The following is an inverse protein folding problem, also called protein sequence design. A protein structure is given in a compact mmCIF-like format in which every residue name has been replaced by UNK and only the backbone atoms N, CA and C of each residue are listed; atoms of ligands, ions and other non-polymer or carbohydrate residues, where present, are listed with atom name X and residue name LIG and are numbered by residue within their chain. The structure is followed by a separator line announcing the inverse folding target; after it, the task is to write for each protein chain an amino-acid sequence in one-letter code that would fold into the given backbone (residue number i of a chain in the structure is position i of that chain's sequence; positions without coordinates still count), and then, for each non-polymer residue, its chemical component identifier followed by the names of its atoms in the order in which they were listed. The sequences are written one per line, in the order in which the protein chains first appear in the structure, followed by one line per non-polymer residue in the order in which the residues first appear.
data_IF_362098246673
#
_entry.id   IF_362098246673
#
_cell.length_a   1.000
_cell.length_b   1.000
_cell.length_c   1.000
_cell.angle_alpha   90.00
_cell.angle_beta   90.00
_cell.angle_gamma   90.00
#
_symmetry.space_group_name_H-M   'P 1'
#
loop_
_entity.id
_entity.type
_entity.pdbx_description
1 polymer ?
#
# COMPACT_ATOMS: atom_id res chain seq x y z
N UNK A 1 -18.69 -13.11 -20.31
CA UNK A 1 -18.12 -11.92 -20.67
C UNK A 1 -16.67 -11.88 -21.18
N UNK A 2 -16.23 -11.14 -22.09
CA UNK A 2 -14.66 -10.93 -22.47
C UNK A 2 -14.59 -9.13 -21.79
N UNK A 3 -14.18 -9.00 -20.86
CA UNK A 3 -13.31 -7.30 -20.57
C UNK A 3 -12.35 -7.28 -21.00
N UNK A 4 -12.20 -5.97 -21.25
CA UNK A 4 -10.75 -5.68 -21.56
C UNK A 4 -10.35 -4.66 -20.47
N UNK A 5 -8.81 -4.26 -19.92
CA UNK A 5 -8.60 -3.40 -19.13
C UNK A 5 -7.66 -2.78 -19.67
N UNK A 6 -7.65 -1.49 -19.38
CA UNK A 6 -6.37 -0.42 -19.61
C UNK A 6 -6.43 0.62 -18.60
N UNK A 7 -4.75 0.82 -18.82
CA UNK A 7 -4.44 2.26 -17.63
C UNK A 7 -2.88 2.62 -18.37
N UNK A 8 -3.51 4.09 -17.85
CA UNK A 8 -2.66 5.28 -18.33
C UNK A 8 -2.33 6.27 -16.90
N UNK A 9 -0.77 6.45 -16.83
CA UNK A 9 -0.51 7.49 -16.30
C UNK A 9 -1.12 8.98 -16.01
N UNK A 10 -1.40 9.94 -15.56
CA UNK A 10 -1.72 10.93 -15.87
C UNK A 10 -0.90 11.86 -16.39
N UNK A 11 0.40 11.43 -16.86
CA UNK A 11 1.13 12.30 -17.59
C UNK A 11 1.01 11.95 -19.14
N UNK A 12 0.44 10.48 -19.51
CA UNK A 12 0.51 9.68 -20.46
C UNK A 12 -0.53 10.10 -21.61
N UNK A 13 -0.39 10.61 -23.02
CA UNK A 13 -1.57 11.17 -23.73
C UNK A 13 -2.53 10.43 -24.08
N UNK A 14 -3.54 11.17 -24.09
CA UNK A 14 -4.97 10.56 -24.26
C UNK A 14 -4.88 9.73 -25.69
N UNK A 15 -4.09 9.90 -26.06
CA UNK A 15 -3.60 8.85 -27.61
C UNK A 15 -3.61 7.15 -26.86
N UNK A 16 -2.59 7.15 -26.07
CA UNK A 16 -1.94 5.67 -25.36
C UNK A 16 -3.02 5.15 -25.11
N UNK A 17 -4.19 5.41 -24.16
CA UNK A 17 -5.41 4.94 -23.61
C UNK A 17 -6.37 4.31 -24.86
N UNK A 18 -6.29 6.03 -25.96
CA UNK A 18 -7.68 5.25 -27.53
C UNK A 18 -6.50 4.10 -27.83
N UNK A 19 -5.42 4.02 -28.31
CA UNK A 19 -4.33 2.66 -28.68
C UNK A 19 -4.66 1.88 -27.87
N UNK A 20 -4.62 1.44 -26.57
CA UNK A 20 -5.05 0.53 -25.68
C UNK A 20 -6.35 -0.29 -25.91
N UNK A 21 -7.09 0.96 -25.85
CA UNK A 21 -8.65 0.46 -26.37
C UNK A 21 -8.82 -0.26 -27.55
N UNK A 22 -8.26 0.52 -28.72
CA UNK A 22 -8.35 -0.50 -30.01
C UNK A 22 -7.70 -2.01 -30.05
N UNK A 23 -6.67 -2.11 -29.23
CA UNK A 23 -6.04 -3.03 -29.52
C UNK A 23 -6.92 -4.30 -28.09
N UNK A 24 -7.44 -3.95 -27.49
CA UNK A 24 -8.11 -4.94 -26.61
C UNK A 24 -9.19 -5.13 -27.08
N UNK A 25 -10.06 -3.91 -28.05
CA UNK A 25 -11.36 -4.58 -28.72
C UNK A 25 -10.78 -5.59 -29.93
N UNK A 26 -9.56 -5.55 -30.72
CA UNK A 26 -9.56 -6.21 -31.52
C UNK A 26 -8.82 -8.21 -30.77
N UNK A 27 -8.63 -8.12 -29.61
CA UNK A 27 -8.33 -8.98 -28.72
C UNK A 27 -9.62 -9.36 -28.63
N UNK A 28 -10.83 -9.08 -28.63
CA UNK A 28 -12.01 -9.42 -28.35
C UNK A 28 -12.73 -9.29 -27.25
N UNK A 29 -12.32 -8.03 -26.78
CA UNK A 29 -12.96 -7.23 -25.31
C UNK A 29 -14.20 -6.36 -25.94
N UNK A 30 -15.00 -7.22 -25.35
CA UNK A 30 -16.87 -7.04 -25.19
C UNK A 30 -16.73 -5.37 -24.84
N UNK A 31 -16.50 -5.16 -23.76
CA UNK A 31 -16.24 -4.38 -22.91
C UNK A 31 -14.99 -3.93 -22.22
N UNK A 32 -14.36 -2.69 -22.55
CA UNK A 32 -13.60 -2.05 -22.14
C UNK A 32 -13.65 -0.92 -20.94
N UNK A 33 -13.00 -1.59 -19.66
CA UNK A 33 -12.50 -0.70 -18.32
C UNK A 33 -11.38 -0.04 -18.79
N UNK A 34 -11.42 1.24 -18.42
CA UNK A 34 -9.90 1.46 -18.34
C UNK A 34 -10.07 3.20 -17.27
N UNK A 35 -8.83 3.31 -16.81
CA UNK A 35 -8.32 4.13 -15.27
C UNK A 35 -7.09 5.12 -15.89
N UNK A 36 -7.10 5.98 -15.30
CA UNK A 36 -6.35 7.43 -15.25
C UNK A 36 -5.57 6.94 -13.78
N UNK A 37 -4.17 6.83 -13.40
CA UNK A 37 -4.06 6.67 -12.18
C UNK A 37 -2.85 7.70 -12.04
N UNK A 38 -3.68 8.53 -11.05
CA UNK A 38 -2.67 9.79 -10.50
C UNK A 38 -1.58 9.45 -9.74
N UNK A 39 -0.48 10.21 -9.55
CA UNK A 39 0.72 9.76 -8.59
C UNK A 39 0.67 8.72 -7.72
N UNK A 40 -0.21 9.53 -6.83
CA UNK A 40 0.08 9.10 -5.33
C UNK A 40 -1.60 7.93 -5.24
N UNK A 41 -2.07 7.60 -6.40
CA UNK A 41 -3.32 6.68 -6.19
C UNK A 41 -3.02 5.13 -5.65
N UNK A 42 -3.41 5.08 -4.81
CA UNK A 42 -2.85 3.66 -4.16
C UNK A 42 -4.06 2.06 -4.49
N UNK A 43 -5.47 2.80 -4.88
CA UNK A 43 -6.05 2.36 -5.28
C UNK A 43 -6.78 2.75 -6.86
N UNK A 44 -6.94 1.22 -7.83
CA UNK A 44 -7.45 0.83 -8.46
C UNK A 44 -8.83 0.82 -8.63
N UNK A 45 -10.03 1.76 -8.49
CA UNK A 45 -10.98 1.67 -8.58
C UNK A 45 -11.95 1.17 -9.28
N UNK A 46 -11.54 1.20 -10.72
CA UNK A 46 -11.86 0.66 -11.82
C UNK A 46 -11.88 -0.60 -12.20
N UNK A 47 -10.06 -0.63 -11.60
CA UNK A 47 -10.25 -2.30 -11.41
C UNK A 47 -10.90 -3.51 -10.91
N UNK A 48 -10.65 -2.85 -9.09
CA UNK A 48 -11.19 -3.65 -8.21
C UNK A 48 -12.72 -3.53 -8.64
N UNK A 49 -13.38 -2.62 -8.98
CA UNK A 49 -15.03 -2.81 -9.24
C UNK A 49 -14.90 -3.55 -10.83
N UNK A 50 -14.34 -3.74 -11.42
CA UNK A 50 -14.18 -4.84 -12.71
C UNK A 50 -13.98 -6.04 -11.71
N UNK A 51 -13.34 -6.38 -11.06
CA UNK A 51 -12.64 -7.94 -10.59
C UNK A 51 -14.17 -8.34 -9.75
N UNK A 52 -14.49 -7.12 -8.93
CA UNK A 52 -15.70 -7.33 -8.24
C UNK A 52 -17.09 -7.86 -8.79
N UNK A 53 -17.17 -7.06 -9.90
CA UNK A 53 -18.10 -7.62 -10.82
C UNK A 53 -18.17 -8.52 -11.98
N UNK A 54 -17.09 -8.97 -11.97
CA UNK A 54 -16.92 -10.39 -13.25
C UNK A 54 -17.44 -11.36 -12.35
N UNK A 55 -17.95 -12.45 -13.56
CA UNK A 55 -18.71 -13.71 -12.98
C UNK A 55 -17.66 -14.48 -13.48
N UNK A 56 -18.37 -15.62 -13.00
CA UNK A 56 -17.71 -16.79 -13.11
C UNK A 56 -17.30 -17.10 -14.30
N UNK A 57 -16.63 -17.66 -14.80
CA UNK A 57 -16.39 -17.98 -16.84
C UNK A 57 -15.93 -17.07 -17.60
N UNK A 58 -16.30 -15.74 -17.13
CA UNK A 58 -15.54 -14.28 -17.56
C UNK A 58 -14.01 -14.12 -17.91
N UNK A 59 -13.65 -13.22 -18.53
CA UNK A 59 -12.13 -13.43 -19.23
C UNK A 59 -12.19 -11.85 -19.27
N UNK A 60 -10.53 -11.65 -18.74
CA UNK A 60 -10.12 -10.58 -18.47
C UNK A 60 -9.05 -10.01 -19.14
N UNK A 61 -8.74 -8.97 -20.36
CA UNK A 61 -8.09 -9.33 -20.72
C UNK A 61 -7.28 -8.13 -20.89
N UNK A 62 -5.62 -7.92 -20.24
CA UNK A 62 -5.10 -6.37 -20.72
C UNK A 62 -3.97 -6.55 -21.27
N UNK A 63 -2.74 -5.42 -21.63
CA UNK A 63 -1.63 -5.61 -22.80
C UNK A 63 -0.64 -5.72 -22.01
N UNK A 64 -0.49 -5.59 -20.90
CA UNK A 64 0.88 -5.92 -20.10
C UNK A 64 0.53 -5.78 -18.98
N UNK A 65 1.66 -6.93 -18.14
CA UNK A 65 1.39 -6.77 -16.72
C UNK A 65 1.45 -4.92 -15.84
N UNK A 66 2.01 -4.48 -16.37
CA UNK A 66 2.37 -2.85 -15.99
C UNK A 66 1.02 -2.31 -15.63
N UNK A 67 -0.13 -2.52 -16.97
CA UNK A 67 -1.80 -2.13 -16.52
C UNK A 67 -2.15 -2.88 -15.73
N UNK A 68 -1.89 -3.72 -15.22
CA UNK A 68 -2.57 -4.46 -13.93
C UNK A 68 -2.05 -3.93 -12.44
N UNK A 69 -1.00 -4.06 -12.42
CA UNK A 69 -0.14 -3.67 -11.71
C UNK A 69 1.21 -3.14 -11.15
N UNK A 70 1.57 -2.40 -10.73
CA UNK A 70 2.78 -1.87 -10.24
C UNK A 70 4.20 -2.65 -9.14
N UNK A 71 3.38 -3.76 -8.63
CA UNK A 71 4.22 -4.75 -7.51
C UNK A 71 3.74 -6.09 -7.79
N UNK A 72 4.66 -6.73 -7.57
CA UNK A 72 4.47 -8.19 -7.48
C UNK A 72 3.82 -8.84 -6.36
N UNK A 73 2.79 -8.14 -6.09
CA UNK A 73 2.45 -8.62 -4.25
C UNK A 73 0.92 -8.20 -4.78
N UNK A 74 0.63 -7.10 -5.90
CA UNK A 74 -0.61 -6.58 -5.99
C UNK A 74 -0.83 -7.54 -7.42
N UNK A 75 -0.05 -8.12 -8.23
CA UNK A 75 0.04 -9.18 -9.32
C UNK A 75 -0.66 -10.83 -8.00
N UNK A 76 -0.05 -11.21 -7.41
CA UNK A 76 -0.67 -12.13 -6.92
C UNK A 76 -1.68 -12.51 -6.15
N UNK A 77 -2.34 -11.08 -5.99
CA UNK A 77 -3.50 -10.94 -5.30
C UNK A 77 -4.61 -10.59 -5.81
N UNK A 78 -4.41 -10.10 -7.56
CA UNK A 78 -5.43 -9.85 -8.68
C UNK A 78 -5.57 -11.55 -9.14
N UNK A 79 -4.15 -12.30 -8.87
CA UNK A 79 -4.53 -13.84 -9.42
C UNK A 79 -5.39 -15.28 -8.56
N UNK A 80 -4.71 -14.49 -7.11
CA UNK A 80 -6.15 -15.07 -6.09
C UNK A 80 -7.31 -14.56 -6.21
N UNK A 81 -8.08 -13.66 -6.95
CA UNK A 81 -9.46 -13.26 -6.68
C UNK A 81 -9.52 -14.10 -8.32
N UNK A 82 -8.61 -14.02 -9.21
CA UNK A 82 -9.44 -14.48 -10.89
C UNK A 82 -9.23 -16.48 -10.56
N UNK A 83 -8.79 -16.32 -9.23
CA UNK A 83 -8.56 -18.41 -8.91
C UNK A 83 -9.83 -18.16 -8.66
N UNK A 84 -10.39 -17.75 -7.14
CA UNK A 84 -11.47 -17.63 -6.08
C UNK A 84 -12.60 -17.66 -7.35
N UNK A 85 -12.59 -16.88 -8.29
CA UNK A 85 -14.13 -16.33 -8.88
C UNK A 85 -13.85 -16.96 -10.51
N UNK A 86 -12.96 -18.77 -10.54
CA UNK A 86 -12.97 -18.99 -11.66
C UNK A 86 -12.93 -18.33 -13.02
N UNK A 87 -12.16 -16.99 -13.12
CA UNK A 87 -11.99 -16.24 -14.15
C UNK A 87 -10.60 -16.95 -14.69
N UNK A 88 -10.96 -16.50 -16.16
CA UNK A 88 -10.02 -16.32 -16.85
C UNK A 88 -8.92 -15.59 -17.01
N UNK A 89 -7.45 -14.62 -16.99
CA UNK A 89 -6.96 -13.91 -17.31
C UNK A 89 -5.86 -13.79 -18.36
N UNK A 90 -6.03 -13.10 -19.59
CA UNK A 90 -4.93 -12.42 -20.61
C UNK A 90 -4.00 -11.87 -20.41
N UNK A 91 -2.90 -11.65 -20.51
CA UNK A 91 -1.94 -10.55 -20.84
C UNK A 91 -1.71 -10.36 -22.20
N UNK A 92 -1.74 -10.15 -23.28
CA UNK A 92 -1.00 -10.23 -24.90
C UNK A 92 0.11 -10.49 -25.13
N UNK A 93 0.52 -11.26 -25.28
CA UNK A 93 2.27 -11.61 -25.59
C UNK A 93 3.17 -11.89 -24.64
N UNK A 94 2.23 -12.68 -23.17
CA UNK A 94 3.12 -12.53 -21.83
C UNK A 94 2.21 -14.58 -21.67
N UNK A 95 1.07 -14.16 -20.88
CA UNK A 95 0.75 -15.52 -20.07
C UNK A 95 -1.07 -15.41 -20.05
N UNK A 96 -1.15 -16.61 -20.25
CA UNK A 96 -2.89 -17.00 -19.93
C UNK A 96 -3.04 -17.49 -18.47
N UNK A 97 -3.75 -17.10 -17.32
CA UNK A 97 -4.11 -17.78 -16.29
C UNK A 97 -5.33 -17.72 -16.58
N UNK A 98 -6.10 -19.55 -16.83
CA UNK A 98 -7.33 -20.03 -17.12
C UNK A 98 -7.41 -20.73 -15.72
N UNK A 99 -8.54 -20.05 -15.05
CA UNK A 99 -8.74 -21.00 -13.67
C UNK A 99 -10.47 -21.18 -14.11
N UNK A 100 -11.26 -20.93 -15.07
CA UNK A 100 -12.58 -21.32 -15.57
C UNK A 100 -13.01 -22.71 -14.85
N UNK A 101 -12.06 -23.68 -15.28
CA UNK A 101 -12.39 -24.93 -15.19
C UNK A 101 -12.49 -25.23 -13.73
N UNK A 102 -11.81 -24.50 -12.93
CA UNK A 102 -11.38 -25.00 -11.45
C UNK A 102 -10.34 -25.62 -10.93
N UNK A 103 -9.37 -25.94 -11.88
CA UNK A 103 -8.14 -26.34 -12.20
C UNK A 103 -7.29 -25.55 -12.73
N UNK A 104 -5.96 -24.95 -12.44
CA UNK A 104 -4.88 -24.17 -13.11
C UNK A 104 -3.80 -24.87 -13.51
N UNK A 105 -3.83 -24.50 -15.07
CA UNK A 105 -2.90 -25.40 -15.55
C UNK A 105 -1.60 -24.99 -14.98
N UNK A 106 -0.52 -26.23 -15.00
CA UNK A 106 0.66 -26.11 -14.15
C UNK A 106 2.24 -24.76 -14.55
N UNK A 107 1.80 -24.28 -16.03
CA UNK A 107 2.31 -23.11 -16.42
C UNK A 107 1.97 -21.64 -15.61
N UNK A 108 0.28 -21.73 -15.97
CA UNK A 108 0.12 -20.39 -14.40
C UNK A 108 0.29 -20.82 -12.84
N UNK A 109 0.39 -22.10 -12.86
CA UNK A 109 0.71 -22.72 -11.33
C UNK A 109 2.26 -21.82 -11.43
N UNK A 110 3.31 -22.32 -11.79
CA UNK A 110 4.58 -21.49 -11.89
C UNK A 110 4.53 -20.35 -11.99
N UNK A 111 4.07 -19.77 -12.79
CA UNK A 111 3.99 -18.38 -12.81
C UNK A 111 3.62 -17.74 -11.57
N UNK A 112 2.89 -18.19 -10.66
CA UNK A 112 1.98 -17.26 -9.35
C UNK A 112 3.15 -17.85 -8.78
N UNK A 113 3.35 -18.89 -8.59
CA UNK A 113 4.81 -19.27 -7.25
C UNK A 113 5.81 -18.25 -7.67
N UNK A 114 6.45 -18.40 -8.92
CA UNK A 114 7.20 -17.41 -8.51
C UNK A 114 7.10 -16.18 -8.54
N UNK A 115 6.26 -15.28 -8.84
CA UNK A 115 5.45 -13.80 -8.76
C UNK A 115 5.65 -13.63 -7.62
N UNK A 116 5.32 -14.71 -6.44
CA UNK A 116 5.16 -14.74 -5.09
C UNK A 116 6.69 -14.74 -4.79
N UNK A 117 7.63 -15.62 -4.75
CA UNK A 117 8.62 -15.68 -4.70
C UNK A 117 9.45 -14.43 -5.09
N UNK A 118 9.16 -13.62 -6.43
CA UNK A 118 10.00 -12.85 -6.49
C UNK A 118 9.52 -10.86 -5.91
N UNK A 119 8.43 -11.19 -5.02
CA UNK A 119 7.32 -10.31 -4.40
C UNK A 119 8.12 -10.49 -3.23
N UNK A 120 8.19 -11.41 -2.19
CA UNK A 120 9.21 -11.49 -1.11
C UNK A 120 10.52 -11.36 -1.21
N UNK A 121 11.42 -11.59 -2.50
CA UNK A 121 12.31 -10.89 -2.81
C UNK A 121 13.12 -9.48 -2.69
N UNK A 122 11.74 -8.59 -3.74
CA UNK A 122 11.50 -7.17 -3.73
C UNK A 122 11.48 -6.61 -2.21
N UNK A 123 10.43 -7.20 -0.82
CA UNK A 123 10.80 -6.88 0.35
C UNK A 123 11.71 -6.80 0.97
N UNK A 124 12.32 -8.21 0.61
CA UNK A 124 13.64 -8.30 1.46
C UNK A 124 14.63 -7.44 1.02
N UNK A 125 14.75 -6.81 -0.37
CA UNK A 125 15.68 -5.52 -0.67
C UNK A 125 14.73 -4.44 0.11
N UNK A 126 14.03 -4.32 -0.30
CA UNK A 126 13.68 -3.03 0.55
C UNK A 126 13.95 -2.61 2.22
N UNK A 127 13.82 -3.81 2.99
CA UNK A 127 14.59 -3.49 4.03
C UNK A 127 15.52 -3.65 3.82
N UNK A 128 16.03 -4.62 3.32
CA UNK A 128 18.23 -4.52 3.62
C UNK A 128 18.22 -2.60 3.33
N UNK A 129 17.76 -2.06 2.44
CA UNK A 129 18.38 -0.98 1.93
C UNK A 129 18.18 0.01 2.98
N UNK A 130 16.42 0.32 3.60
CA UNK A 130 16.20 1.15 4.73
C UNK A 130 17.02 0.47 5.96
N UNK A 131 17.41 -0.68 6.78
CA UNK A 131 18.14 -1.12 7.39
C UNK A 131 20.08 -0.65 7.02
N UNK A 132 20.30 -0.47 6.36
CA UNK A 132 21.60 0.28 6.03
C UNK A 132 21.39 1.44 5.95
N UNK A 133 20.53 2.11 5.21
CA UNK A 133 20.20 4.15 4.97
C UNK A 133 20.27 4.29 6.24
N UNK A 134 19.26 3.79 7.48
CA UNK A 134 19.17 3.83 9.05
C UNK A 134 20.49 3.80 9.39
N UNK A 135 21.36 2.55 9.23
CA UNK A 135 22.90 2.34 10.16
C UNK A 135 23.69 3.63 9.51
N UNK A 136 23.59 3.86 8.26
CA UNK A 136 24.46 5.36 7.72
C UNK A 136 24.37 6.51 8.67
N UNK A 137 22.64 6.72 8.55
CA UNK A 137 22.25 8.11 9.13
C UNK A 137 22.69 7.64 10.52
N UNK A 138 22.58 6.98 11.46
CA UNK A 138 23.31 6.83 12.88
C UNK A 138 24.50 7.13 13.08
N UNK A 139 25.36 6.57 11.70
CA UNK A 139 26.43 7.03 11.43
C UNK A 139 27.32 8.08 11.50
N UNK A 140 26.34 8.95 10.78
CA UNK A 140 26.51 10.25 10.31
C UNK A 140 26.16 11.08 11.88
N UNK A 141 25.41 10.61 12.77
CA UNK A 141 25.19 11.26 13.95
C UNK A 141 23.68 11.92 13.57
N UNK A 142 22.84 11.56 12.64
CA UNK A 142 21.69 12.30 12.90
C UNK A 142 20.41 10.79 13.28
N UNK A 143 19.70 11.85 14.03
CA UNK A 143 19.12 10.83 15.55
C UNK A 143 17.62 10.49 14.01
N UNK A 144 17.71 8.89 14.55
CA UNK A 144 16.65 8.18 13.98
C UNK A 144 15.29 8.02 14.93
N UNK A 145 14.24 8.06 14.69
CA UNK A 145 12.80 8.26 14.81
C UNK A 145 12.79 9.66 16.04
N UNK A 146 11.83 9.36 16.90
CA UNK A 146 10.93 10.59 17.68
C UNK A 146 12.50 11.20 18.42
N UNK A 147 11.78 12.19 17.85
CA UNK A 147 13.08 13.54 19.08
C UNK A 147 12.58 13.04 20.39
N UNK A 148 13.91 12.78 20.98
CA UNK A 148 13.64 12.91 22.69
C UNK A 148 13.02 14.13 23.05
N UNK A 149 11.98 14.28 24.27
CA UNK A 149 11.71 15.68 24.89
C UNK A 149 12.51 15.96 26.17
N UNK A 150 13.25 17.25 26.10
CA UNK A 150 14.05 17.76 26.37
C UNK A 150 13.03 18.61 27.46
N UNK A 151 14.17 19.12 28.88
CA UNK A 151 12.89 19.76 29.84
C UNK A 151 12.66 21.26 29.04
N UNK A 152 12.81 21.55 27.76
CA UNK A 152 12.96 22.68 27.09
C UNK A 152 11.13 22.44 26.12
N UNK A 153 11.43 21.32 25.93
CA UNK A 153 9.84 21.10 25.37
C UNK A 153 8.97 20.75 26.63
N UNK A 154 9.05 20.58 27.80
CA UNK A 154 8.08 20.85 28.62
C UNK A 154 7.23 22.57 28.94
N UNK A 155 5.84 22.37 28.87
CA UNK A 155 4.68 23.01 28.66
C UNK A 155 4.95 24.79 29.82
N UNK A 156 5.24 25.71 29.69
CA UNK A 156 5.47 26.60 30.81
C UNK A 156 4.04 26.50 31.89
N UNK A 157 2.84 25.86 31.46
CA UNK A 157 1.87 25.47 32.02
C UNK A 157 1.92 25.04 33.03
N UNK A 158 2.75 23.73 32.76
CA UNK A 158 3.51 22.41 33.78
C UNK A 158 4.06 23.32 34.89
N UNK A 159 5.49 24.22 34.54
CA UNK A 159 6.39 24.72 35.79
C UNK A 159 5.15 25.74 36.41
N UNK A 160 3.97 26.38 36.33
CA UNK A 160 3.15 26.98 36.82
C UNK A 160 2.54 26.22 38.01
N UNK A 161 2.16 24.97 37.71
CA UNK A 161 1.17 24.38 38.28
C UNK A 161 2.46 23.42 39.26
N UNK A 162 3.65 22.94 38.96
CA UNK A 162 4.41 21.91 39.31
C UNK A 162 4.55 22.28 40.97
N UNK A 163 4.92 23.51 41.15
CA UNK A 163 5.18 24.02 42.99
C UNK A 163 3.65 23.31 43.92
N UNK A 164 2.92 23.70 43.35
CA UNK A 164 1.62 23.52 43.77
C UNK A 164 1.17 21.71 43.97
N UNK A 165 1.39 20.64 42.95
CA UNK A 165 2.08 19.19 43.31
C UNK A 165 2.73 18.76 43.95
N UNK A 166 4.23 19.39 44.02
CA UNK A 166 5.02 19.24 45.40
C UNK A 166 4.17 19.50 46.47
N UNK A 167 3.90 20.50 46.66
CA UNK A 167 2.88 21.10 48.02
C UNK A 167 2.13 19.83 48.59
N UNK A 168 1.81 19.06 47.62
CA UNK A 168 0.25 17.92 47.87
C UNK A 168 -1.04 18.78 47.91
N UNK A 169 -0.84 20.19 46.94
CA UNK A 169 -2.02 20.71 46.93
C UNK A 169 -2.67 20.18 46.22
N UNK A 170 -2.42 19.42 44.83
CA UNK A 170 -3.21 18.62 43.83
C UNK A 170 -1.94 17.26 43.60
N UNK A 171 -3.19 16.20 42.79
CA UNK A 171 -2.32 14.91 42.60
C UNK A 171 -2.38 14.73 40.69
N UNK A 172 -1.88 13.75 40.41
CA UNK A 172 -1.48 13.82 39.27
C UNK A 172 -2.94 13.97 38.20
N UNK A 173 -3.52 13.26 38.64
CA UNK A 173 -5.12 13.64 37.81
C UNK A 173 -5.45 14.53 37.42
N UNK A 174 -5.09 15.81 38.38
CA UNK A 174 -5.73 16.82 38.26
C UNK A 174 -4.47 17.94 37.81
N UNK A 175 -3.15 17.55 38.20
CA UNK A 175 -2.17 18.33 36.64
C UNK A 175 -2.05 17.66 36.10
N UNK A 176 -2.12 16.58 35.31
CA UNK A 176 -2.58 16.12 33.66
C UNK A 176 -4.11 17.36 33.41
N UNK A 177 -5.20 17.17 33.89
CA UNK A 177 -6.06 17.87 33.52
C UNK A 177 -5.94 19.09 33.14
N UNK A 178 -5.27 19.88 33.87
CA UNK A 178 -4.98 21.54 33.74
C UNK A 178 -3.99 21.78 33.21
N UNK A 179 -2.99 20.80 32.74
CA UNK A 179 -2.28 20.86 32.09
C UNK A 179 -2.52 20.63 30.32
N UNK A 180 -3.76 19.98 30.14
CA UNK A 180 -4.35 19.35 28.72
C UNK A 180 -3.33 18.38 28.28
N UNK A 181 -2.52 17.72 29.51
CA UNK A 181 -1.65 16.54 29.40
C UNK A 181 -2.14 15.13 29.76
N UNK A 182 -1.84 13.78 28.97
CA UNK A 182 -1.89 13.04 29.54
C UNK A 182 -0.99 12.23 30.65
N UNK A 183 -1.66 11.73 31.72
CA UNK A 183 -1.06 11.15 33.04
C UNK A 183 0.38 10.18 32.43
N UNK A 184 0.44 9.43 31.80
CA UNK A 184 1.89 9.43 31.24
C UNK A 184 3.16 10.11 31.08
N UNK A 185 2.50 11.38 30.38
CA UNK A 185 3.25 12.03 30.00
C UNK A 185 3.84 13.35 30.89
N UNK A 186 3.00 13.60 31.94
CA UNK A 186 2.95 14.08 33.27
C UNK A 186 4.00 13.17 34.43
N UNK A 187 4.00 11.88 34.00
CA UNK A 187 5.06 10.96 34.90
C UNK A 187 6.24 11.80 34.24
N UNK A 188 6.69 11.32 32.87
CA UNK A 188 7.75 11.54 32.33
C UNK A 188 8.18 12.74 32.50
N UNK A 189 7.44 13.73 32.17
CA UNK A 189 7.83 15.23 32.80
C UNK A 189 8.54 15.67 34.53
N UNK A 190 7.74 15.13 35.51
CA UNK A 190 7.70 14.54 36.71
C UNK A 190 9.23 13.75 37.06
N UNK A 191 9.45 13.02 36.26
CA UNK A 191 10.78 12.24 36.44
C UNK A 191 11.76 13.45 35.54
N UNK A 192 11.96 14.28 34.84
CA UNK A 192 12.91 15.21 34.09
C UNK A 192 12.77 16.65 34.77
N UNK A 193 12.28 16.91 35.78
CA UNK A 193 12.26 17.47 36.86
C UNK A 193 12.57 17.74 38.06
N UNK A 194 12.05 16.36 38.92
CA UNK A 194 12.41 16.29 39.72
C UNK A 194 14.00 15.14 40.00
#
# INVERSE_FOLDING_TARGET
MVYGYARCSTNEDKQDINRQIRELKSAGAEKVIFEFEHGDAKVKENLHMLLEAANMGDTIITLEVSRLTRSTKQLCEIVDIIKQKRLRLVIIGSITVDCRNGQIDPMSQAFIQMSAVFAELELSIIRARVKSGMANAKAKGRQIGRKPTNKDDIPAIFYKHYPAYIAGQMNVSELARICDLSRPTVYKYLKMVG
#
